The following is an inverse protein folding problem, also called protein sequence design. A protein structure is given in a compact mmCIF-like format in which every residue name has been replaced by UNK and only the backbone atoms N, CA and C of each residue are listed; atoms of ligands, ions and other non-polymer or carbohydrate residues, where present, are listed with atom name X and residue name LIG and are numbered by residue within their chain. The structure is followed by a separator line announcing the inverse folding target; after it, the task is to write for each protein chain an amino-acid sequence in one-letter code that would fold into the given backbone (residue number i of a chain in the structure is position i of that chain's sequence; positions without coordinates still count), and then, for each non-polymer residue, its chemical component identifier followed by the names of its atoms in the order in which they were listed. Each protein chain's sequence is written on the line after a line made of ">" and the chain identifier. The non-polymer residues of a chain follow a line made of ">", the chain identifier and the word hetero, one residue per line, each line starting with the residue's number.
data_IF_562749770467
#
_entry.id   IF_562749770467
#
_cell.length_a   1.000
_cell.length_b   1.000
_cell.length_c   1.000
_cell.angle_alpha   90.00
_cell.angle_beta   90.00
_cell.angle_gamma   90.00
#
_symmetry.space_group_name_H-M   'P 1'
#
loop_
_entity.id
_entity.type
_entity.pdbx_description
1 polymer ?
#
# COMPACT_ATOMS: atom_id res chain seq x y z
N UNK A 1 36.25 19.94 -60.07
CA UNK A 1 35.87 20.65 -59.03
C UNK A 1 34.57 19.71 -58.36
N UNK A 2 34.84 18.67 -57.62
CA UNK A 2 33.30 18.71 -57.10
C UNK A 2 33.27 18.63 -55.63
N UNK A 3 32.63 19.78 -54.93
CA UNK A 3 32.37 20.02 -53.84
C UNK A 3 30.94 19.35 -53.61
N UNK A 4 32.00 17.96 -52.34
CA UNK A 4 30.86 17.44 -51.82
C UNK A 4 30.37 18.27 -50.83
N UNK A 5 29.52 18.36 -50.90
CA UNK A 5 28.04 18.80 -49.61
C UNK A 5 28.40 17.70 -48.81
N UNK A 6 28.70 17.95 -47.30
CA UNK A 6 28.41 16.71 -46.24
C UNK A 6 27.09 17.51 -45.78
N UNK A 7 25.83 16.70 -46.02
CA UNK A 7 24.51 16.93 -45.18
C UNK A 7 24.77 16.21 -44.08
N UNK A 8 25.10 17.20 -42.71
CA UNK A 8 25.12 16.42 -41.54
C UNK A 8 23.67 16.50 -41.23
N UNK A 9 23.20 14.55 -41.71
CA UNK A 9 22.01 14.56 -40.74
C UNK A 9 22.09 14.37 -39.41
N UNK A 10 21.60 15.31 -38.74
CA UNK A 10 21.57 15.41 -37.14
C UNK A 10 20.13 14.61 -36.77
N UNK A 11 20.42 13.51 -36.55
CA UNK A 11 19.52 12.08 -36.04
C UNK A 11 19.26 12.80 -34.78
N UNK A 12 18.31 13.60 -34.86
CA UNK A 12 17.70 13.85 -32.87
C UNK A 12 17.08 12.65 -32.48
N UNK A 13 17.97 11.61 -31.99
CA UNK A 13 17.55 10.95 -31.13
C UNK A 13 16.58 11.82 -29.82
N UNK A 14 14.97 11.66 -29.88
CA UNK A 14 14.47 11.95 -29.20
C UNK A 14 14.67 10.92 -27.76
N UNK A 15 15.06 10.63 -27.17
CA UNK A 15 14.78 9.83 -26.04
C UNK A 15 13.89 10.00 -25.68
N UNK A 16 13.01 9.26 -25.69
CA UNK A 16 11.61 8.77 -24.88
C UNK A 16 12.15 8.46 -23.43
N UNK A 17 12.37 9.70 -22.47
CA UNK A 17 12.02 9.14 -21.17
C UNK A 17 11.39 8.14 -20.31
N UNK A 18 11.41 7.40 -20.15
CA UNK A 18 9.98 6.40 -19.64
C UNK A 18 10.62 7.01 -18.39
N UNK A 19 9.91 7.50 -17.35
CA UNK A 19 9.85 7.94 -16.03
C UNK A 19 9.73 6.65 -15.48
N UNK A 20 10.60 6.39 -14.37
CA UNK A 20 10.60 4.93 -13.86
C UNK A 20 9.87 5.35 -12.67
N UNK A 21 8.77 4.89 -12.46
CA UNK A 21 7.94 4.55 -11.25
C UNK A 21 7.68 3.35 -10.44
N UNK A 22 7.46 3.50 -9.00
CA UNK A 22 6.99 2.67 -8.29
C UNK A 22 5.58 2.59 -8.47
N UNK A 23 4.70 1.45 -8.20
CA UNK A 23 3.32 1.20 -8.35
C UNK A 23 3.03 0.57 -7.40
N UNK A 24 1.85 1.15 -6.78
CA UNK A 24 1.38 0.40 -5.28
C UNK A 24 0.08 -0.57 -5.87
N UNK A 25 -0.04 -1.66 -6.20
CA UNK A 25 -1.35 -2.04 -6.17
C UNK A 25 -1.87 -3.54 -5.39
N UNK A 26 -2.80 -3.27 -4.59
CA UNK A 26 -3.63 -4.39 -3.95
C UNK A 26 -4.55 -4.79 -4.35
N UNK A 27 -5.08 -5.51 -4.89
CA UNK A 27 -6.53 -6.65 -5.24
C UNK A 27 -7.69 -6.09 -4.87
N UNK A 28 -7.49 -6.07 -3.46
CA UNK A 28 -8.38 -5.66 -2.53
C UNK A 28 -8.00 -4.58 -1.25
N UNK A 29 -7.99 -3.19 -1.56
CA UNK A 29 -7.51 -2.42 -0.67
C UNK A 29 -8.23 -2.36 0.41
N UNK A 30 -9.66 -3.17 1.00
CA UNK A 30 -10.61 -2.71 1.79
C UNK A 30 -11.19 -4.22 2.22
N UNK A 31 -10.58 -4.60 3.35
CA UNK A 31 -11.25 -6.26 4.16
C UNK A 31 -11.79 -5.68 4.98
N UNK A 32 -13.01 -6.93 4.73
CA UNK A 32 -13.99 -6.48 5.73
C UNK A 32 -14.32 -8.05 6.51
N UNK A 33 -14.44 -7.57 7.57
CA UNK A 33 -14.46 -8.84 8.18
C UNK A 33 -16.40 -9.40 9.25
N UNK A 34 -15.83 -10.55 9.20
CA UNK A 34 -16.96 -11.01 9.68
C UNK A 34 -17.39 -10.24 11.20
N UNK A 35 -18.36 -10.58 11.51
CA UNK A 35 -19.28 -9.71 13.39
C UNK A 35 -17.96 -10.46 14.19
N UNK A 36 -17.87 -9.63 14.95
CA UNK A 36 -17.10 -10.08 15.72
C UNK A 36 -17.27 -9.55 17.42
N UNK A 37 -16.68 -10.55 18.57
CA UNK A 37 -17.35 -9.93 19.84
C UNK A 37 -16.16 -8.79 20.32
N UNK A 38 -16.46 -8.31 21.11
CA UNK A 38 -15.38 -7.17 21.65
C UNK A 38 -14.94 -8.20 22.53
N UNK A 39 -13.58 -7.80 22.39
CA UNK A 39 -12.01 -8.09 23.42
C UNK A 39 -11.50 -9.36 22.11
N UNK A 40 -12.21 -9.67 20.84
CA UNK A 40 -11.69 -10.40 20.07
C UNK A 40 -10.41 -9.80 19.15
N UNK A 41 -8.96 -10.52 19.00
CA UNK A 41 -8.28 -9.90 18.13
C UNK A 41 -8.08 -10.33 17.05
N UNK A 42 -8.52 -9.32 15.61
CA UNK A 42 -8.69 -9.72 14.13
C UNK A 42 -7.35 -9.70 13.44
N UNK A 43 -7.09 -9.96 12.59
CA UNK A 43 -5.97 -10.52 11.57
C UNK A 43 -6.01 -10.53 10.44
N UNK A 44 -5.33 -9.56 9.19
CA UNK A 44 -5.73 -9.76 8.15
C UNK A 44 -4.02 -9.76 7.83
N UNK A 45 -3.99 -10.57 6.45
CA UNK A 45 -3.24 -10.00 5.50
C UNK A 45 -3.26 -9.43 4.13
N UNK A 46 -2.79 -8.05 3.52
CA UNK A 46 -2.90 -7.83 2.00
C UNK A 46 -1.89 -8.49 1.79
N UNK A 47 -1.73 -8.23 0.23
CA UNK A 47 -0.58 -8.96 -0.63
C UNK A 47 -0.39 -7.61 -1.25
N UNK A 48 0.43 -7.19 -1.49
CA UNK A 48 1.40 -5.45 -2.12
C UNK A 48 2.22 -6.11 -3.60
N UNK A 49 1.35 -5.38 -4.35
CA UNK A 49 2.12 -5.71 -5.92
C UNK A 49 2.85 -4.43 -6.38
N UNK A 50 3.95 -4.35 -6.69
CA UNK A 50 4.53 -3.42 -7.20
C UNK A 50 4.48 -3.39 -9.02
N UNK A 51 3.49 -3.16 -9.41
CA UNK A 51 3.23 -2.84 -10.62
C UNK A 51 4.11 -1.79 -11.74
N UNK A 52 5.35 -1.29 -11.08
CA UNK A 52 5.89 0.17 -11.65
C UNK A 52 7.60 -1.18 -12.08
N UNK A 53 7.71 0.25 -12.60
CA UNK A 53 8.95 -0.24 -13.17
C UNK A 53 10.62 -0.10 -12.25
N UNK A 54 10.10 0.47 -11.17
CA UNK A 54 11.45 1.04 -10.00
C UNK A 54 11.03 0.61 -8.56
N UNK A 55 11.81 0.24 -7.60
CA UNK A 55 11.66 -0.21 -6.73
C UNK A 55 10.60 0.51 -5.88
N UNK A 56 9.52 -0.47 -4.93
CA UNK A 56 8.55 0.59 -4.41
C UNK A 56 8.67 0.18 -2.70
N UNK A 57 9.04 1.62 -2.39
CA UNK A 57 9.94 1.40 -0.98
C UNK A 57 8.36 2.44 -0.16
N UNK A 58 8.35 1.47 1.34
CA UNK A 58 7.65 1.78 2.41
C UNK A 58 8.45 2.28 3.08
N UNK A 59 8.26 3.48 3.72
CA UNK A 59 8.63 4.49 4.57
C UNK A 59 8.43 3.97 5.90
N UNK A 60 7.12 4.27 6.26
CA UNK A 60 6.58 4.61 6.98
C UNK A 60 5.11 4.00 7.07
N UNK A 61 4.34 3.51 8.27
CA UNK A 61 2.79 3.44 7.97
C UNK A 61 2.21 4.13 9.39
N UNK A 62 0.88 4.69 9.22
CA UNK A 62 0.32 5.65 10.22
C UNK A 62 -0.99 4.85 10.25
N UNK A 63 -2.01 4.43 11.53
CA UNK A 63 -2.94 3.99 11.92
C UNK A 63 -3.41 4.96 12.64
N UNK A 64 -5.12 4.96 12.90
CA UNK A 64 -5.82 6.01 13.54
C UNK A 64 -6.00 6.09 15.05
N UNK A 65 -5.27 4.31 15.72
CA UNK A 65 -5.41 3.99 16.55
C UNK A 65 -4.22 3.23 17.25
N UNK A 66 -3.55 2.99 18.58
CA UNK A 66 -2.56 1.97 18.89
C UNK A 66 -3.29 0.51 19.08
N UNK A 67 -4.88 0.43 18.96
CA UNK A 67 -5.60 -0.54 18.69
C UNK A 67 -5.19 -1.34 17.53
N UNK A 68 -4.43 -1.10 16.52
CA UNK A 68 -3.90 -1.68 15.19
C UNK A 68 -2.50 -1.69 15.18
N UNK A 69 -2.06 -2.36 14.92
CA UNK A 69 -0.47 -3.46 14.93
C UNK A 69 -0.24 -3.22 13.35
N UNK A 70 0.83 -3.13 12.56
CA UNK A 70 0.88 -2.85 11.32
C UNK A 70 2.82 -3.96 11.26
N UNK A 71 2.89 -5.15 10.60
CA UNK A 71 4.10 -5.79 10.13
C UNK A 71 3.94 -5.82 8.74
N UNK A 72 5.61 -5.26 8.42
CA UNK A 72 5.75 -5.48 6.78
C UNK A 72 6.96 -6.01 6.63
N UNK A 73 7.25 -7.11 6.59
CA UNK A 73 8.55 -8.16 6.82
C UNK A 73 9.58 -7.19 5.58
N UNK A 74 9.17 -6.74 4.68
CA UNK A 74 9.81 -6.24 3.49
C UNK A 74 8.97 -4.97 3.04
N UNK A 75 10.07 -3.82 3.12
CA UNK A 75 9.91 -2.12 3.48
C UNK A 75 10.42 -1.97 1.47
N UNK A 76 11.01 -2.25 1.09
CA UNK A 76 11.50 -2.33 -0.38
C UNK A 76 11.20 -3.55 -1.14
N UNK A 77 10.38 -3.28 -2.61
CA UNK A 77 9.21 -4.60 -3.09
C UNK A 77 9.82 -3.99 -4.59
N UNK A 78 10.84 -4.69 -5.15
CA UNK A 78 11.21 -4.89 -6.42
C UNK A 78 10.24 -5.12 -7.95
N UNK A 79 10.64 -3.81 -8.71
CA UNK A 79 9.64 -4.11 -9.62
C UNK A 79 8.80 -5.38 -10.41
N UNK A 80 7.50 -5.14 -10.47
CA UNK A 80 7.05 -6.83 -10.87
C UNK A 80 6.89 -7.82 -9.63
N UNK A 81 7.47 -7.47 -8.39
CA UNK A 81 7.29 -8.43 -6.79
C UNK A 81 6.07 -8.18 -6.41
N UNK A 82 6.04 -9.17 -5.22
CA UNK A 82 4.86 -8.97 -4.31
C UNK A 82 5.48 -8.88 -3.02
N UNK A 83 4.91 -8.56 -1.50
CA UNK A 83 5.31 -8.81 -0.58
C UNK A 83 3.45 -8.44 0.39
N UNK A 84 4.29 -8.70 1.27
CA UNK A 84 2.71 -8.96 2.07
C UNK A 84 3.06 -7.57 3.24
N UNK A 85 1.76 -7.31 3.91
CA UNK A 85 1.47 -6.31 4.85
C UNK A 85 0.20 -6.92 5.79
N UNK A 86 0.84 -7.58 7.19
CA UNK A 86 -0.20 -7.77 8.14
C UNK A 86 -0.68 -6.78 9.25
N UNK A 87 -1.92 -6.57 9.42
CA UNK A 87 -2.15 -6.21 10.76
C UNK A 87 -2.81 -6.71 11.88
N UNK A 88 -3.10 -6.50 12.94
CA UNK A 88 -3.59 -6.75 14.08
C UNK A 88 -5.03 -5.70 14.18
N UNK A 89 -5.66 -6.22 14.69
CA UNK A 89 -7.09 -5.54 15.49
C UNK A 89 -7.32 -5.61 16.80
N UNK A 90 -6.93 -5.21 17.84
CA UNK A 90 -7.53 -5.02 19.29
C UNK A 90 -9.09 -5.00 19.38
N UNK A 91 -9.59 -5.07 19.14
CA UNK A 91 -11.33 -4.83 19.45
C UNK A 91 -11.80 -4.43 20.93
N UNK A 92 -10.95 -4.66 21.75
CA UNK A 92 -11.05 -3.98 23.30
C UNK A 92 -11.53 -2.73 22.98
N UNK A 93 -12.80 -2.62 23.78
CA UNK A 93 -13.28 -1.09 24.29
C UNK A 93 -13.45 -0.17 22.57
N UNK A 94 -13.64 -0.71 21.69
CA UNK A 94 -14.17 -0.58 20.17
C UNK A 94 -15.57 -1.35 19.97
N UNK A 95 -16.34 -1.60 20.78
CA UNK A 95 -17.88 -2.06 19.77
C UNK A 95 -18.37 -1.23 18.87
N UNK A 96 -19.42 -1.70 18.49
CA UNK A 96 -20.15 -1.38 17.12
C UNK A 96 -19.26 -1.45 15.89
N UNK A 97 -19.42 -0.70 14.77
CA UNK A 97 -19.38 -0.25 13.44
C UNK A 97 -17.61 -0.05 13.34
N UNK A 98 -16.70 -0.34 12.74
CA UNK A 98 -15.36 -0.07 13.00
C UNK A 98 -15.06 -0.01 11.70
N UNK A 99 -14.35 1.18 11.21
CA UNK A 99 -13.70 1.93 10.08
C UNK A 99 -12.50 2.18 10.11
N UNK A 100 -11.62 1.31 9.51
CA UNK A 100 -9.92 2.32 9.79
C UNK A 100 -9.39 2.39 8.54
N UNK A 101 -8.52 3.51 8.62
CA UNK A 101 -7.34 2.92 7.52
C UNK A 101 -6.17 3.23 7.97
N UNK A 102 -5.53 2.16 7.06
CA UNK A 102 -3.42 2.28 7.56
C UNK A 102 -3.28 3.31 6.13
N UNK A 103 -2.17 4.11 6.72
CA UNK A 103 -1.53 5.18 5.51
C UNK A 103 -0.56 4.27 5.42
N UNK A 104 -0.35 4.69 4.26
CA UNK A 104 1.60 3.90 4.18
C UNK A 104 2.23 5.44 3.38
N UNK A 105 2.94 5.52 4.16
CA UNK A 105 4.34 6.69 3.22
C UNK A 105 5.08 6.06 2.01
N UNK A 106 5.23 6.56 0.66
CA UNK A 106 5.51 5.45 -0.11
C UNK A 106 6.82 6.26 -1.16
N UNK A 107 7.54 6.04 -1.93
CA UNK A 107 8.20 6.43 -3.12
C UNK A 107 7.03 6.46 -4.69
N UNK A 108 5.87 5.77 -4.14
CA UNK A 108 4.64 6.16 -5.42
C UNK A 108 4.68 7.47 -5.52
N UNK A 109 4.09 8.25 -6.80
CA UNK A 109 3.74 9.02 -7.56
C UNK A 109 2.87 10.29 -6.63
N UNK A 110 2.08 9.18 -5.49
CA UNK A 110 0.78 10.02 -4.80
C UNK A 110 1.73 10.07 -3.51
N UNK A 111 2.83 9.40 -2.95
CA UNK A 111 3.84 9.69 -1.93
C UNK A 111 2.78 8.88 -0.74
N UNK A 112 1.54 8.47 -0.88
CA UNK A 112 0.87 8.35 0.10
C UNK A 112 -0.17 7.40 -0.45
N UNK A 113 -0.47 5.79 0.02
CA UNK A 113 -0.91 4.44 -0.40
C UNK A 113 -2.17 4.29 1.28
N UNK A 114 -3.32 4.16 1.11
CA UNK A 114 -4.09 3.35 2.06
C UNK A 114 -4.80 1.95 1.92
N UNK A 115 -4.91 1.66 2.69
CA UNK A 115 -5.53 0.29 2.87
C UNK A 115 -6.57 0.23 4.01
N UNK A 116 -7.69 -0.34 3.86
CA UNK A 116 -8.81 -0.22 4.90
C UNK A 116 -9.46 -1.74 5.19
N UNK A 117 -10.11 -1.34 6.56
CA UNK A 117 -10.49 -2.69 7.32
C UNK A 117 -11.89 -1.95 7.49
N UNK A 118 -12.89 -3.19 7.92
CA UNK A 118 -14.05 -2.66 8.60
C UNK A 118 -14.56 -4.04 9.54
N UNK A 119 -15.17 -3.67 10.12
CA UNK A 119 -16.00 -4.82 11.04
C UNK A 119 -16.73 -4.22 11.77
N UNK A 120 -18.27 -4.65 12.60
CA UNK A 120 -19.29 -4.91 13.17
C UNK A 120 -19.04 -5.65 14.51
N UNK A 121 -18.22 -4.57 15.82
CA UNK A 121 -18.01 -5.23 17.14
C UNK A 121 -18.99 -5.71 18.01
N UNK A 122 -19.86 -6.63 18.22
CA UNK A 122 -20.21 -6.76 18.95
C UNK A 122 -20.12 -6.28 20.82
N UNK A 123 -21.00 -5.50 21.77
CA UNK A 123 -20.25 -5.03 22.41
C UNK A 123 -20.70 -5.88 23.34
N UNK A 124 -19.58 -5.91 24.40
CA UNK A 124 -19.27 -7.22 25.68
C UNK A 124 -21.02 -6.64 26.56
N UNK A 125 -21.40 -8.17 27.12
CA UNK A 125 -22.68 -7.96 28.45
C UNK A 125 -22.29 -7.46 29.36
N UNK A 126 -22.88 -6.35 29.32
CA UNK A 126 -22.51 -5.76 31.11
C UNK A 126 -23.36 -6.41 32.28
N UNK A 127 -22.78 -7.14 32.76
CA UNK A 127 -22.97 -7.46 34.38
C UNK A 127 -23.47 -7.12 35.04
N UNK A 128 -25.24 -6.81 34.75
CA UNK A 128 -25.69 -5.84 36.19
C UNK A 128 -25.44 -6.48 37.20
#
# INVERSE_FOLDING_TARGET
>A
MYRILFAFIIINYTALGFSQEAVFFVKKGLHKFHKSNEGDTLEHTFIIENHGDNDLIIYNYEVECSCTNVIIPEQIIAAGKKSTLTFTFNTDGRPFLQDRKIRLVTNTKNKEEYLRFKVFVKPKKIKG
#
